data_IF_412524654170
#
_entry.id   IF_412524654170
#
_cell.length_a   1.000
_cell.length_b   1.000
_cell.length_c   1.000
_cell.angle_alpha   90.00
_cell.angle_beta   90.00
_cell.angle_gamma   90.00
#
_symmetry.space_group_name_H-M   'P 1'
#
loop_
_entity.id
_entity.type
_entity.pdbx_description
1 polymer ?
#
# COMPACT_ATOMS: atom_id res chain seq x y z
N UNK A 1 -22.63 -10.38 6.01
CA UNK A 1 -21.51 -9.90 7.14
C UNK A 1 -20.84 -9.10 6.68
N UNK A 2 -20.60 -7.97 6.77
CA UNK A 2 -19.41 -7.29 6.83
C UNK A 2 -17.99 -7.43 8.03
N UNK A 3 -17.00 -8.00 6.99
CA UNK A 3 -15.88 -8.29 7.57
C UNK A 3 -15.12 -7.58 7.58
N UNK A 4 -15.12 -7.82 9.08
CA UNK A 4 -14.37 -6.43 9.80
C UNK A 4 -12.82 -6.19 9.24
N UNK A 5 -12.69 -5.30 8.41
CA UNK A 5 -11.19 -5.15 7.77
C UNK A 5 -10.21 -5.03 9.17
N UNK A 6 -9.10 -6.15 9.74
CA UNK A 6 -8.38 -6.30 10.36
C UNK A 6 -7.30 -5.39 9.77
N UNK A 7 -7.19 -4.10 10.39
CA UNK A 7 -5.76 -3.21 9.93
C UNK A 7 -4.38 -3.56 10.80
N UNK A 8 -3.20 -3.72 10.16
CA UNK A 8 -1.93 -4.37 10.43
C UNK A 8 -1.31 -2.98 10.23
N UNK A 9 -0.10 -2.97 11.43
CA UNK A 9 0.85 -1.79 11.24
C UNK A 9 2.03 -2.35 10.37
N UNK A 10 2.36 -1.41 8.82
CA UNK A 10 3.53 -1.66 7.78
C UNK A 10 4.00 -0.94 7.82
N UNK A 11 5.02 -1.05 7.24
CA UNK A 11 6.46 -0.16 6.74
C UNK A 11 6.49 -0.34 5.20
N UNK A 12 7.03 0.92 4.83
CA UNK A 12 7.42 1.36 3.50
C UNK A 12 8.87 0.33 3.85
N UNK A 13 9.07 -0.56 2.59
CA UNK A 13 10.50 -1.00 2.80
C UNK A 13 11.19 -0.55 1.76
N UNK A 14 11.06 -0.70 0.48
CA UNK A 14 11.54 0.19 -0.49
C UNK A 14 10.41 0.81 -1.64
N UNK A 15 11.26 1.46 -2.36
CA UNK A 15 10.51 1.77 -3.79
C UNK A 15 11.17 2.38 -4.84
N UNK A 16 10.21 2.27 -6.12
CA UNK A 16 11.49 2.43 -7.32
C UNK A 16 10.32 3.37 -8.33
N UNK A 17 10.69 4.41 -8.72
CA UNK A 17 10.17 4.86 -9.71
C UNK A 17 10.14 4.36 -10.99
N UNK A 18 9.15 3.70 -11.68
CA UNK A 18 8.94 2.98 -12.93
C UNK A 18 9.05 4.12 -13.94
N UNK A 19 8.41 5.06 -13.48
CA UNK A 19 8.25 5.81 -14.87
C UNK A 19 8.24 7.17 -13.87
N UNK A 20 8.20 8.29 -14.77
CA UNK A 20 7.47 9.45 -14.12
C UNK A 20 6.41 9.93 -13.32
N UNK A 21 5.56 9.31 -13.21
CA UNK A 21 4.16 9.54 -12.59
C UNK A 21 4.10 8.22 -12.10
N UNK A 22 4.99 6.47 -12.02
CA UNK A 22 4.23 5.56 -11.93
C UNK A 22 5.73 5.01 -10.67
N UNK A 23 5.25 5.19 -9.23
CA UNK A 23 6.29 4.57 -8.46
C UNK A 23 5.65 2.89 -7.81
N UNK A 24 6.02 2.12 -8.05
CA UNK A 24 6.20 0.61 -6.99
C UNK A 24 6.70 0.85 -5.48
N UNK A 25 6.01 0.86 -4.67
CA UNK A 25 6.54 0.70 -3.04
C UNK A 25 6.21 -1.18 -2.36
N UNK A 26 7.41 -1.56 -2.13
CA UNK A 26 7.42 -2.60 -1.39
C UNK A 26 6.86 -2.15 -0.28
N UNK A 27 6.09 -3.15 0.34
CA UNK A 27 5.51 -3.00 1.83
C UNK A 27 5.62 -4.11 2.46
N UNK A 28 5.95 -3.82 3.91
CA UNK A 28 5.90 -4.94 4.45
C UNK A 28 5.26 -4.85 5.77
N UNK A 29 5.14 -6.01 6.71
CA UNK A 29 4.49 -5.90 8.26
C UNK A 29 5.48 -5.49 8.97
N UNK A 30 5.27 -4.39 10.03
CA UNK A 30 5.85 -3.36 11.05
C UNK A 30 6.29 -4.98 11.77
N UNK A 31 5.91 -6.13 12.25
CA UNK A 31 6.31 -6.87 13.06
C UNK A 31 7.81 -7.49 12.35
N UNK A 32 7.80 -7.90 11.33
CA UNK A 32 8.79 -8.39 10.73
C UNK A 32 8.31 -9.74 10.02
N UNK A 33 6.98 -10.17 10.01
CA UNK A 33 6.61 -11.44 9.72
C UNK A 33 6.90 -11.67 8.39
N UNK A 34 6.44 -12.21 7.66
CA UNK A 34 6.27 -12.53 6.02
C UNK A 34 4.57 -12.10 6.25
N UNK A 35 4.74 -11.88 4.51
CA UNK A 35 3.10 -11.27 3.99
C UNK A 35 2.45 -12.53 3.90
N UNK A 36 1.29 -12.91 3.98
CA UNK A 36 0.67 -13.98 3.70
C UNK A 36 0.24 -14.31 2.16
N UNK A 37 -0.10 -15.73 1.83
CA UNK A 37 -0.15 -15.77 0.38
C UNK A 37 -1.40 -14.87 -0.11
N UNK A 38 -1.43 -14.25 -1.35
CA UNK A 38 -2.95 -14.29 -2.04
C UNK A 38 -3.00 -14.33 -3.22
N UNK A 39 -3.82 -14.22 -3.72
CA UNK A 39 -4.50 -14.56 -5.35
C UNK A 39 -4.26 -13.50 -5.86
N UNK A 40 -3.68 -14.05 -7.40
CA UNK A 40 -4.09 -12.98 -8.22
C UNK A 40 -5.29 -11.84 -8.51
N UNK A 41 -4.77 -10.58 -8.60
CA UNK A 41 -6.08 -9.79 -8.63
C UNK A 41 -6.69 -9.33 -7.11
N UNK A 42 -5.81 -9.63 -6.25
CA UNK A 42 -6.14 -9.14 -4.94
C UNK A 42 -5.54 -7.71 -4.41
N UNK A 43 -6.24 -7.04 -3.45
CA UNK A 43 -5.99 -5.63 -3.65
C UNK A 43 -5.60 -5.48 -2.15
N UNK A 44 -4.43 -4.24 -2.00
CA UNK A 44 -4.68 -3.78 -0.11
C UNK A 44 -5.69 -2.47 0.14
N UNK A 45 -6.13 -2.36 1.46
CA UNK A 45 -6.95 -0.40 1.56
C UNK A 45 -5.70 -0.03 2.22
N UNK A 46 -5.00 0.93 2.02
CA UNK A 46 -4.12 1.82 2.93
C UNK A 46 -5.08 3.06 3.57
N UNK A 47 -4.72 3.05 4.46
CA UNK A 47 -4.58 4.47 5.53
C UNK A 47 -4.16 5.22 4.76
N UNK A 48 -4.15 6.45 4.57
CA UNK A 48 -3.43 8.03 4.53
C UNK A 48 -4.28 8.98 5.06
N UNK A 49 -3.41 10.39 5.45
CA UNK A 49 -3.77 11.04 5.80
C UNK A 49 -3.66 12.30 4.65
N UNK A 50 -4.39 12.97 4.19
CA UNK A 50 -5.19 13.69 2.80
C UNK A 50 -5.32 14.86 3.65
N UNK A 51 -4.58 16.13 3.75
CA UNK A 51 -4.87 17.46 4.40
C UNK A 51 -5.78 17.22 5.48
N UNK A 52 -4.74 16.20 6.66
CA UNK A 52 -4.64 16.35 7.93
C UNK A 52 -6.11 15.38 8.17
N UNK A 53 -6.80 14.87 7.36
CA UNK A 53 -7.78 14.10 7.40
C UNK A 53 -7.63 12.54 7.10
N UNK A 54 -7.80 11.35 7.48
CA UNK A 54 -7.91 10.31 6.88
C UNK A 54 -9.08 9.59 6.29
N UNK A 55 -8.26 9.16 5.03
CA UNK A 55 -9.01 8.57 4.06
C UNK A 55 -8.18 7.13 3.33
N UNK A 56 -8.67 6.23 3.09
CA UNK A 56 -9.10 4.92 2.68
C UNK A 56 -8.51 4.85 0.71
N UNK A 57 -7.46 4.47 0.57
CA UNK A 57 -7.50 4.08 -0.98
C UNK A 57 -7.17 2.55 -0.97
N UNK A 58 -7.56 2.09 -2.32
CA UNK A 58 -7.51 0.64 -2.67
C UNK A 58 -6.18 0.06 -4.15
N UNK A 59 -5.32 -0.55 -3.54
CA UNK A 59 -4.36 -0.51 -4.53
C UNK A 59 -4.25 -2.42 -4.77
N UNK A 60 -4.42 -2.34 -6.05
CA UNK A 60 -4.06 -3.86 -6.58
C UNK A 60 -2.73 -3.96 -6.06
N UNK A 61 -2.30 -5.44 -5.53
CA UNK A 61 -1.08 -6.21 -5.36
C UNK A 61 -0.65 -6.60 -7.21
N UNK A 62 0.29 -6.28 -7.04
CA UNK A 62 0.88 -6.24 -8.12
C UNK A 62 2.49 -7.41 -8.22
N UNK A 63 3.18 -7.97 -8.96
CA UNK A 63 4.18 -9.10 -9.18
C UNK A 63 3.73 -10.26 -8.57
N UNK A 64 5.35 -10.91 -8.32
CA UNK A 64 4.75 -12.04 -7.62
C UNK A 64 5.32 -12.14 -6.25
N UNK A 65 4.19 -12.76 -5.47
CA UNK A 65 4.47 -13.18 -3.81
C UNK A 65 5.47 -13.96 -3.28
N UNK A 66 6.43 -13.19 -3.26
CA UNK A 66 7.95 -13.27 -2.41
C UNK A 66 7.60 -14.28 -0.73
N UNK A 67 6.34 -13.80 -0.25
CA UNK A 67 6.23 -13.99 1.21
C UNK A 67 6.73 -13.41 2.13
N UNK A 68 7.14 -11.96 1.71
CA UNK A 68 7.90 -10.85 2.64
C UNK A 68 7.44 -9.63 2.69
N UNK A 69 6.66 -9.61 1.16
CA UNK A 69 6.11 -7.93 1.02
C UNK A 69 5.40 -8.22 -0.03
N UNK A 70 4.62 -7.15 0.16
CA UNK A 70 3.33 -6.61 -0.39
C UNK A 70 3.73 -5.65 -1.45
N UNK A 71 3.56 -5.66 -3.08
CA UNK A 71 3.80 -4.85 -3.54
C UNK A 71 2.84 -4.11 -4.75
N UNK A 72 2.84 -2.85 -4.70
CA UNK A 72 1.58 -1.93 -5.18
C UNK A 72 2.13 -0.85 -5.98
N UNK A 73 1.60 -1.01 -7.61
CA UNK A 73 2.15 0.52 -8.39
C UNK A 73 1.01 1.52 -8.26
N UNK A 74 1.86 2.58 -8.04
CA UNK A 74 0.99 4.15 -7.54
C UNK A 74 1.26 5.24 -8.65
N UNK A 75 -0.09 5.14 -9.24
CA UNK A 75 0.56 6.30 -10.22
C UNK A 75 0.16 7.38 -9.72
N UNK A 76 0.92 8.85 -9.61
CA UNK A 76 0.31 9.99 -9.19
C UNK A 76 -0.34 10.83 -10.43
N UNK A 77 -1.47 11.42 -9.57
CA UNK A 77 -2.32 12.58 -9.87
C UNK A 77 -2.60 13.71 -9.11
N UNK A 78 -1.60 14.39 -10.05
CA UNK A 78 -1.41 15.76 -9.26
C UNK A 78 -2.64 16.51 -9.16
N UNK A 79 -3.66 16.31 -10.02
CA UNK A 79 -5.49 17.01 -9.95
C UNK A 79 -6.12 16.19 -9.27
N UNK A 80 -5.90 14.85 -8.42
CA UNK A 80 -6.73 13.82 -7.74
C UNK A 80 -7.00 14.63 -6.57
N UNK A 81 -7.41 13.42 -5.65
CA UNK A 81 -8.09 13.81 -4.17
C UNK A 81 -6.61 13.58 -3.56
N UNK A 82 -5.61 13.71 -3.85
CA UNK A 82 -4.76 14.10 -2.84
C UNK A 82 -4.29 12.73 -2.24
N UNK A 83 -4.64 11.38 -2.55
CA UNK A 83 -4.56 9.60 -1.87
C UNK A 83 -3.02 9.49 -2.98
N UNK A 84 -2.81 9.67 -3.94
CA UNK A 84 -1.59 9.14 -4.97
C UNK A 84 -0.85 10.04 -4.33
N UNK A 85 -0.57 11.54 -4.24
CA UNK A 85 -0.02 12.38 -4.00
C UNK A 85 0.56 12.30 -2.33
N UNK A 86 -0.07 11.48 -1.46
CA UNK A 86 0.02 11.23 -0.27
C UNK A 86 1.01 10.09 -0.04
N UNK A 87 0.49 9.51 -0.71
CA UNK A 87 1.40 7.89 -1.30
C UNK A 87 3.23 8.19 -1.24
N UNK A 88 3.04 8.98 -2.54
CA UNK A 88 4.07 9.52 -2.74
C UNK A 88 5.19 10.24 -2.18
N UNK A 89 4.63 10.60 -1.20
CA UNK A 89 5.03 11.64 -0.16
C UNK A 89 5.69 10.31 0.90
N UNK A 90 5.44 9.21 1.04
CA UNK A 90 6.13 8.18 1.92
C UNK A 90 7.34 7.97 1.63
N UNK A 91 8.39 7.63 2.64
CA UNK A 91 9.65 7.61 2.39
C UNK A 91 9.92 5.97 2.87
N UNK A 92 10.99 5.27 2.45
CA UNK A 92 11.30 4.18 3.22
C UNK A 92 11.78 4.33 4.60
N UNK A 93 11.17 3.59 5.66
CA UNK A 93 10.78 3.28 6.81
C UNK A 93 9.93 3.59 7.43
N UNK A 94 9.03 4.69 6.71
CA UNK A 94 7.86 5.21 6.78
C UNK A 94 6.07 4.36 7.01
N UNK A 95 5.81 4.24 8.26
CA UNK A 95 4.84 3.74 8.90
C UNK A 95 3.44 4.31 8.15
N UNK A 96 2.76 2.83 8.15
CA UNK A 96 0.95 3.00 7.59
C UNK A 96 0.29 1.91 8.04
N UNK A 97 -0.81 2.59 8.24
CA UNK A 97 -1.77 0.80 8.77
C UNK A 97 -2.25 0.78 7.15
N UNK A 98 -2.50 -0.49 7.15
CA UNK A 98 -3.49 -1.43 5.67
C UNK A 98 -3.98 -2.91 6.29
N UNK A 99 -5.06 -3.14 5.13
CA UNK A 99 -5.27 -3.83 5.45
C UNK A 99 -6.02 -4.57 4.27
N UNK A 100 -6.22 -6.35 4.30
CA UNK A 100 -5.99 -6.97 3.61
C UNK A 100 -4.65 -8.32 3.47
N UNK A 101 -4.48 -9.12 1.94
CA UNK A 101 -4.82 -8.55 0.87
C UNK A 101 -6.73 -8.66 1.02
N UNK A 102 -7.69 -8.28 0.19
CA UNK A 102 -8.59 -8.85 -0.63
C UNK A 102 -8.89 -8.85 -1.62
N UNK A 103 -9.54 -10.18 -2.28
CA UNK A 103 -10.52 -10.31 -3.16
C UNK A 103 -11.55 -8.98 -3.97
#
# INVERSE_FOLDING_TARGET
MKANATWTDAVIDSFEDLTPTVREFRIRPADGQGVPRHEPGSHLQVQLLVGGRPQQRSYSLVGEPDGQSWRIAVKRLDDGRGGSRAMWQLAAGDRLELSGPHK
#
